data_IF_549770575787
#
_entry.id   IF_549770575787
#
_cell.length_a   1.000
_cell.length_b   1.000
_cell.length_c   1.000
_cell.angle_alpha   90.00
_cell.angle_beta   90.00
_cell.angle_gamma   90.00
#
_symmetry.space_group_name_H-M   'P 1'
#
loop_
_entity.id
_entity.type
_entity.pdbx_description
1 polymer ?
#
# COMPACT_ATOMS: atom_id res chain seq x y z
N UNK A 1 9.62 -13.20 -13.02
CA UNK A 1 9.22 -13.14 -11.37
C UNK A 1 8.02 -12.22 -11.33
N UNK A 2 7.14 -12.24 -10.66
CA UNK A 2 6.17 -11.45 -10.31
C UNK A 2 6.32 -9.75 -9.88
N UNK A 3 6.35 -9.28 -10.14
CA UNK A 3 6.14 -7.49 -9.92
C UNK A 3 5.02 -7.28 -8.84
N UNK A 4 5.06 -6.28 -8.13
CA UNK A 4 4.54 -5.62 -7.02
C UNK A 4 4.46 -4.32 -6.98
N UNK A 5 3.38 -3.61 -6.83
CA UNK A 5 3.34 -2.17 -5.94
C UNK A 5 2.19 -1.44 -5.74
N UNK A 6 2.11 -0.32 -5.31
CA UNK A 6 0.94 0.15 -4.84
C UNK A 6 0.42 0.38 -5.65
N UNK A 7 -1.06 0.47 -5.48
CA UNK A 7 -1.95 0.83 -6.66
C UNK A 7 -2.96 2.24 -5.86
N UNK A 8 -3.62 2.89 -6.55
CA UNK A 8 -4.80 3.82 -5.75
C UNK A 8 -4.79 4.72 -6.85
N UNK A 9 -6.26 5.35 -6.84
CA UNK A 9 -7.10 5.88 -8.14
C UNK A 9 -6.42 5.03 -9.32
N UNK A 10 -5.95 6.46 -10.09
CA UNK A 10 -5.90 5.82 -11.67
C UNK A 10 -4.34 5.29 -11.72
N UNK A 11 -3.53 5.70 -10.62
CA UNK A 11 -2.06 5.18 -10.35
C UNK A 11 -1.83 3.96 -9.97
N UNK A 12 -0.95 3.32 -10.46
CA UNK A 12 0.14 2.19 -10.04
C UNK A 12 1.32 2.73 -10.64
N UNK A 13 2.50 2.15 -9.14
CA UNK A 13 3.47 2.23 -8.81
C UNK A 13 4.85 0.96 -8.83
N UNK A 14 4.71 0.34 -9.80
CA UNK A 14 5.88 -0.96 -10.01
C UNK A 14 6.90 -0.23 -8.75
N UNK A 15 7.41 -1.31 -7.64
CA UNK A 15 8.17 -1.18 -6.87
C UNK A 15 9.21 -2.19 -6.75
N UNK A 16 9.07 -3.44 -6.91
CA UNK A 16 9.75 -4.81 -7.35
C UNK A 16 9.52 -5.67 -6.81
N UNK A 17 10.08 -7.08 -6.50
CA UNK A 17 9.75 -8.52 -5.95
C UNK A 17 8.44 -8.51 -4.76
N UNK A 18 8.11 -9.45 -4.80
CA UNK A 18 7.18 -10.14 -3.36
C UNK A 18 7.68 -10.07 -2.27
N UNK A 19 9.54 -10.59 -2.05
CA UNK A 19 10.25 -10.40 -1.10
C UNK A 19 10.53 -9.18 -0.83
N UNK A 20 10.93 -8.31 -1.73
CA UNK A 20 11.84 -6.52 -1.73
C UNK A 20 10.26 -5.79 -1.16
N UNK A 21 9.21 -6.29 -1.34
CA UNK A 21 7.91 -5.73 -0.90
C UNK A 21 7.78 -6.01 0.57
N UNK A 22 8.01 -7.39 1.02
CA UNK A 22 8.19 -8.03 2.33
C UNK A 22 8.89 -7.17 3.45
N UNK A 23 9.88 -7.05 3.12
CA UNK A 23 11.45 -6.32 3.55
C UNK A 23 11.00 -5.10 3.79
N UNK A 24 10.35 -4.49 2.99
CA UNK A 24 9.93 -2.87 3.58
C UNK A 24 8.83 -3.24 4.26
N UNK A 25 7.74 -3.81 4.35
CA UNK A 25 6.66 -3.78 5.54
C UNK A 25 7.44 -4.05 6.82
N UNK A 26 8.26 -4.62 6.84
CA UNK A 26 8.87 -5.69 7.72
C UNK A 26 9.68 -4.55 8.54
N UNK A 27 10.42 -3.55 7.79
CA UNK A 27 11.04 -2.41 8.14
C UNK A 27 9.91 -1.28 8.69
N UNK A 28 9.11 -1.33 7.83
CA UNK A 28 8.31 -0.02 7.96
C UNK A 28 7.62 -0.03 9.00
N UNK A 29 6.87 -1.47 10.13
CA UNK A 29 6.17 -2.22 11.10
C UNK A 29 6.65 -1.79 11.99
N UNK A 30 8.05 -2.04 12.09
CA UNK A 30 9.02 -1.83 13.37
C UNK A 30 9.60 -0.66 13.59
N UNK A 31 9.61 0.29 12.55
CA UNK A 31 9.66 1.78 13.02
C UNK A 31 8.37 2.31 13.74
N UNK A 32 7.45 1.92 13.70
CA UNK A 32 6.24 2.52 14.10
C UNK A 32 6.21 2.25 15.78
N UNK A 33 5.56 2.88 16.48
CA UNK A 33 5.44 2.64 18.09
C UNK A 33 4.30 2.54 18.23
N UNK A 34 3.50 3.10 17.87
CA UNK A 34 2.10 3.05 18.10
C UNK A 34 0.74 1.67 17.90
N UNK A 35 -0.28 1.12 18.15
CA UNK A 35 -0.86 0.21 17.97
C UNK A 35 -1.91 0.76 17.30
N UNK A 36 -2.49 1.69 17.19
CA UNK A 36 -3.50 1.95 15.81
C UNK A 36 -2.46 2.55 14.68
N UNK A 37 -1.47 3.15 14.65
CA UNK A 37 -0.98 3.21 13.30
C UNK A 37 -0.27 1.16 12.76
N UNK A 38 -0.08 0.65 14.08
CA UNK A 38 -0.35 -1.17 13.54
C UNK A 38 -1.54 -1.33 12.78
N UNK A 39 -2.32 -1.35 12.51
CA UNK A 39 -4.01 -1.57 12.61
C UNK A 39 -3.82 -0.63 11.23
N UNK A 40 -3.91 0.38 10.60
CA UNK A 40 -3.92 0.99 9.54
C UNK A 40 -2.62 0.58 8.74
N UNK A 41 -1.34 0.07 8.70
CA UNK A 41 -0.21 -0.11 8.01
C UNK A 41 -0.64 -1.97 8.03
N UNK A 42 -1.55 -2.66 9.18
CA UNK A 42 -1.98 -4.47 8.60
C UNK A 42 -3.17 -4.02 7.55
N UNK A 43 -3.74 -3.10 7.30
CA UNK A 43 -4.81 -3.09 6.08
C UNK A 43 -3.78 -2.42 4.27
N UNK A 44 -2.95 -1.77 4.83
CA UNK A 44 -2.08 -1.16 3.54
C UNK A 44 -1.38 -2.76 3.64
N UNK A 45 -0.51 -3.26 4.14
CA UNK A 45 -0.19 -4.89 3.81
C UNK A 45 -1.04 -5.95 3.77
N UNK A 46 -2.12 -6.08 3.80
CA UNK A 46 -3.00 -7.39 3.66
C UNK A 46 -4.12 -7.11 2.77
N UNK A 47 -4.90 -5.62 2.79
CA UNK A 47 -5.95 -5.11 2.64
C UNK A 47 -5.79 -4.18 1.40
N UNK A 48 -6.27 -3.49 1.94
CA UNK A 48 -6.63 -1.77 1.26
C UNK A 48 -6.97 -0.75 2.38
N UNK A 49 -6.33 0.54 2.03
CA UNK A 49 -6.81 1.22 3.33
C UNK A 49 -8.16 1.90 3.13
N UNK A 50 -8.97 2.39 3.82
CA UNK A 50 -10.06 3.28 3.60
C UNK A 50 -10.39 4.30 3.39
N UNK A 51 -10.91 4.85 2.60
CA UNK A 51 -11.20 6.20 2.39
C UNK A 51 -10.89 7.48 3.91
N UNK A 52 -11.39 6.85 4.69
CA UNK A 52 -11.35 7.57 5.97
C UNK A 52 -9.47 7.47 7.05
N UNK A 53 -9.47 6.67 6.28
CA UNK A 53 -7.68 5.99 6.85
C UNK A 53 -6.87 6.75 5.98
N UNK A 54 -7.14 7.59 4.66
CA UNK A 54 -6.40 8.02 4.01
C UNK A 54 -5.05 9.17 4.36
N UNK A 55 -5.62 9.88 5.39
CA UNK A 55 -5.40 10.68 6.22
C UNK A 55 -4.21 10.34 7.00
N UNK A 56 -4.49 9.66 7.72
CA UNK A 56 -3.72 8.84 8.80
C UNK A 56 -2.70 8.20 7.62
N UNK A 57 -3.04 7.03 6.68
CA UNK A 57 -1.95 6.62 6.68
C UNK A 57 -0.71 7.78 5.76
N UNK A 58 -1.48 8.65 5.50
CA UNK A 58 -0.22 9.83 4.64
C UNK A 58 0.61 10.24 5.87
N UNK A 59 0.08 10.50 7.26
CA UNK A 59 0.80 10.75 8.27
C UNK A 59 1.56 9.88 8.89
N UNK A 60 1.33 8.57 9.11
CA UNK A 60 2.26 7.47 9.07
C UNK A 60 3.72 7.69 8.34
N UNK A 61 3.33 7.77 7.23
CA UNK A 61 4.49 7.53 5.80
C UNK A 61 5.34 9.29 6.09
N UNK A 62 4.79 10.15 6.27
CA UNK A 62 5.34 11.02 6.63
C UNK A 62 6.52 10.95 7.93
N UNK A 63 6.31 10.89 8.91
CA UNK A 63 6.53 10.81 10.38
C UNK A 63 7.33 9.49 10.38
N UNK A 64 7.58 8.35 9.78
CA UNK A 64 8.20 7.20 9.16
C UNK A 64 9.52 8.20 8.50
N UNK A 65 9.14 8.45 6.95
CA UNK A 65 10.15 9.44 6.06
C UNK A 65 11.09 10.40 7.29
N UNK A 66 10.55 10.84 8.14
CA UNK A 66 11.46 12.15 8.92
C UNK A 66 12.09 11.55 9.61
N UNK A 67 11.83 10.15 10.41
CA UNK A 67 12.58 9.27 11.59
C UNK A 67 13.66 8.48 10.96
N UNK A 68 13.60 8.18 9.23
CA UNK A 68 14.78 7.61 8.74
C UNK A 68 16.15 8.76 9.06
N UNK A 69 17.51 8.12 8.96
CA UNK A 69 18.37 8.10 8.50
C UNK A 69 18.65 8.39 6.91
N UNK A 70 19.46 9.14 6.33
CA UNK A 70 19.83 9.41 4.97
C UNK A 70 20.00 8.37 3.89
N UNK A 71 20.57 7.13 4.60
CA UNK A 71 21.01 6.10 3.96
C UNK A 71 19.96 4.90 3.86
N UNK A 72 18.91 4.89 4.90
CA UNK A 72 18.09 4.40 4.81
C UNK A 72 16.67 5.16 4.11
N UNK A 73 16.74 6.52 3.67
CA UNK A 73 15.82 6.90 3.00
C UNK A 73 16.00 6.74 1.75
N UNK A 74 17.08 6.70 1.76
CA UNK A 74 17.00 6.50 -0.02
C UNK A 74 16.68 5.15 -0.90
N UNK A 75 17.20 4.59 0.47
CA UNK A 75 16.81 2.59 0.25
C UNK A 75 15.51 3.03 0.08
N UNK A 76 14.70 3.27 0.90
CA UNK A 76 13.01 3.67 0.61
C UNK A 76 12.43 4.40 0.06
N UNK A 77 13.22 5.41 -0.27
CA UNK A 77 12.31 6.36 -1.20
C UNK A 77 11.44 6.11 -1.87
N UNK A 78 11.73 5.13 -2.99
CA UNK A 78 10.57 4.60 -3.61
C UNK A 78 9.24 4.11 -3.28
N UNK A 79 9.12 3.63 -2.20
CA UNK A 79 8.28 3.34 -1.68
C UNK A 79 7.43 3.85 -1.32
N UNK A 80 8.10 4.98 -0.48
CA UNK A 80 7.18 6.33 0.35
C UNK A 80 6.38 7.39 -1.20
N UNK A 81 7.18 7.77 -1.63
CA UNK A 81 7.10 8.59 -2.74
C UNK A 81 6.22 7.66 -3.45
N UNK A 82 6.08 6.15 -3.49
CA UNK A 82 4.80 5.48 -4.18
C UNK A 82 3.51 5.32 -3.30
N UNK A 83 3.63 5.37 -2.15
CA UNK A 83 2.22 5.47 -0.98
C UNK A 83 1.70 6.92 -1.50
N UNK A 84 2.81 7.76 -1.21
CA UNK A 84 2.24 9.59 -1.65
C UNK A 84 1.70 9.53 -2.63
N UNK A 85 1.84 8.76 -4.15
CA UNK A 85 1.40 9.22 -5.06
C UNK A 85 0.08 8.94 -5.24
N UNK A 86 -0.19 7.47 -4.70
CA UNK A 86 -1.33 6.64 -4.73
C UNK A 86 -2.35 6.94 -3.86
N UNK A 87 -1.88 7.95 -2.45
CA UNK A 87 -2.66 8.38 -1.50
C UNK A 87 -3.38 9.68 -2.67
N UNK A 88 -2.33 10.55 -3.14
CA UNK A 88 -3.22 11.40 -3.66
C UNK A 88 -4.01 11.50 -5.15
N UNK A 89 -3.50 10.62 -5.78
CA UNK A 89 -4.72 9.76 -7.25
C UNK A 89 -5.94 8.83 -6.11
N UNK A 90 -5.50 8.40 -5.07
CA UNK A 90 -6.89 8.19 -4.82
C UNK A 90 -7.99 8.94 -4.24
N UNK A 91 -7.53 10.09 -3.78
CA UNK A 91 -8.15 11.32 -3.52
C UNK A 91 -8.72 11.86 -4.38
N UNK A 92 -7.98 12.45 -5.44
CA UNK A 92 -8.15 12.89 -6.70
C UNK A 92 -9.05 12.69 -7.22
N UNK A 93 -9.16 11.11 -7.25
CA UNK A 93 -10.60 9.96 -8.45
C UNK A 93 -12.07 10.05 -7.55
N UNK A 94 -11.72 10.12 -6.15
CA UNK A 94 -12.59 10.25 -5.07
C UNK A 94 -13.50 11.54 -5.39
N UNK A 95 -12.75 12.48 -5.61
CA UNK A 95 -13.34 13.82 -5.41
C UNK A 95 -13.76 14.28 -6.60
N UNK A 96 -12.89 13.74 -7.95
CA UNK A 96 -13.47 14.14 -9.31
C UNK A 96 -14.42 13.42 -9.84
N UNK A 97 -14.65 11.95 -9.29
CA UNK A 97 -15.58 11.03 -9.90
C UNK A 97 -16.76 10.28 -8.83
N UNK A 98 -16.75 10.88 -7.53
CA UNK A 98 -17.18 10.10 -6.50
C UNK A 98 -17.01 8.62 -6.57
N UNK A 99 -16.04 8.13 -6.82
CA UNK A 99 -15.52 6.95 -7.05
C UNK A 99 -14.55 6.51 -6.10
N UNK A 100 -14.08 5.61 -5.19
CA UNK A 100 -12.81 4.98 -4.08
C UNK A 100 -12.74 3.91 -4.68
N UNK A 101 -11.24 4.52 -5.49
CA UNK A 101 -10.31 3.85 -5.70
C UNK A 101 -9.14 3.51 -4.97
N UNK A 102 -8.93 2.60 -3.98
CA UNK A 102 -8.37 2.36 -2.85
C UNK A 102 -6.97 2.18 -3.19
N UNK A 103 -5.89 3.06 -1.85
CA UNK A 103 -4.78 2.30 -1.88
C UNK A 103 -4.54 0.90 -0.99
N UNK A 104 -3.66 0.56 -2.17
CA UNK A 104 -3.48 -1.30 -1.65
C UNK A 104 -2.09 -1.65 -2.20
N UNK A 105 -1.40 -2.48 -2.08
CA UNK A 105 -0.37 -3.81 -2.73
C UNK A 105 -0.80 -4.62 -3.84
N UNK A 106 -0.38 -4.29 -5.14
CA UNK A 106 -1.09 -5.21 -5.92
C UNK A 106 0.43 -5.84 -7.08
N UNK A 107 -0.63 -6.55 -7.84
CA UNK A 107 0.28 -7.23 -8.97
C UNK A 107 0.43 -6.39 -10.02
N UNK A 108 1.99 -6.21 -10.48
CA UNK A 108 1.68 -5.10 -11.56
C UNK A 108 1.85 -5.58 -12.79
N UNK A 109 2.35 -7.40 -13.01
CA UNK A 109 2.79 -7.58 -14.28
C UNK A 109 1.20 -8.34 -15.15
N UNK A 110 1.85 -8.15 -16.52
CA UNK A 110 0.79 -8.78 -17.17
C UNK A 110 0.54 -10.13 -17.41
N UNK A 111 -0.13 -11.07 -17.54
CA UNK A 111 -2.01 -10.66 -17.16
C UNK A 111 -2.29 -10.59 -15.97
N UNK A 112 -1.84 -10.98 -14.89
CA UNK A 112 -2.41 -11.04 -13.23
C UNK A 112 -2.70 -9.76 -12.67
N UNK A 113 -2.39 -8.29 -13.25
CA UNK A 113 -2.58 -7.58 -12.84
C UNK A 113 -4.20 -7.19 -13.67
N UNK A 114 -4.59 -7.41 -14.63
CA UNK A 114 -6.20 -7.38 -14.57
C UNK A 114 -7.13 -8.25 -13.70
N UNK A 115 -6.46 -9.38 -12.98
CA UNK A 115 -7.61 -10.26 -12.40
C UNK A 115 -7.55 -9.51 -11.06
N UNK A 116 -6.37 -9.13 -10.56
CA UNK A 116 -6.03 -7.98 -9.49
C UNK A 116 -6.55 -6.86 -9.71
N UNK A 117 -6.97 -5.88 -10.32
CA UNK A 117 -7.25 -4.93 -10.32
C UNK A 117 -9.46 -5.10 -10.74
N UNK A 118 -9.43 -6.26 -10.99
CA UNK A 118 -10.68 -6.65 -11.16
C UNK A 118 -11.83 -7.02 -9.85
N UNK A 119 -10.62 -6.99 -8.73
CA UNK A 119 -10.74 -8.34 -7.50
C UNK A 119 -11.75 -6.85 -6.65
N UNK A 120 -13.05 -7.38 -6.12
CA UNK A 120 -13.89 -6.78 -5.03
C UNK A 120 -13.54 -6.89 -3.93
N UNK A 121 -13.72 -5.65 -3.82
CA UNK A 121 -13.21 -5.21 -2.14
C UNK A 121 -13.33 -6.26 -0.94
N UNK A 122 -14.76 -6.78 -0.57
CA UNK A 122 -15.75 -7.85 -0.20
C UNK A 122 -14.64 -9.29 -0.41
N UNK A 123 -13.69 -9.08 -1.33
CA UNK A 123 -12.49 -10.33 -1.11
C UNK A 123 -11.48 -10.19 -0.51
N UNK A 124 -11.10 -8.84 -0.78
CA UNK A 124 -10.26 -8.21 0.60
C UNK A 124 -10.99 -8.69 2.32
N UNK A 125 -11.94 -7.66 2.40
CA UNK A 125 -12.58 -7.83 3.67
C UNK A 125 -12.72 -9.17 4.17
N UNK A 126 -13.32 -10.04 3.45
CA UNK A 126 -13.32 -11.64 3.84
C UNK A 126 -11.92 -12.49 4.23
N UNK A 127 -10.87 -11.68 4.03
CA UNK A 127 -9.22 -12.13 4.67
C UNK A 127 -9.62 -12.41 5.97
N UNK A 128 -9.06 -13.37 6.87
CA UNK A 128 -8.67 -13.74 7.88
C UNK A 128 -7.05 -13.31 8.54
N UNK A 129 -7.22 -12.95 9.88
CA UNK A 129 -5.80 -13.08 9.96
C UNK A 129 -4.54 -13.82 9.47
N UNK A 130 -5.06 -15.42 9.41
CA UNK A 130 -4.03 -16.33 9.07
C UNK A 130 -4.36 -16.44 7.15
N UNK A 131 -4.90 -15.38 6.28
CA UNK A 131 -5.35 -15.56 5.00
C UNK A 131 -4.00 -14.61 4.89
N UNK A 132 -2.70 -15.01 4.16
CA UNK A 132 -1.74 -14.45 3.04
C UNK A 132 -2.54 -13.19 2.32
N UNK A 133 -1.67 -11.98 2.43
CA UNK A 133 -2.58 -11.03 1.54
C UNK A 133 -2.65 -11.68 -0.18
N UNK A 134 -2.85 -11.20 -0.94
CA UNK A 134 -3.38 -11.50 -2.33
C UNK A 134 -2.27 -11.60 -3.34
N UNK A 135 -1.26 -10.38 -2.62
CA UNK A 135 0.05 -10.13 -3.98
C UNK A 135 1.01 -10.98 -3.41
N UNK A 136 0.75 -11.65 -2.39
CA UNK A 136 1.42 -13.07 -1.92
C UNK A 136 1.38 -14.32 -2.22
N UNK A 137 0.25 -14.33 -2.54
CA UNK A 137 -0.67 -15.56 -3.60
C UNK A 137 -0.10 -16.33 -4.76
#
# INVERSE_FOLDING_TARGET
MRHVGFIGGSSMVELGTPDEMADFFEFFFKSIKDDKNHAILDRLYKKYVRLEELQEINRITQGFKDSLSTDIKDKYSKYIAGIETCIESAKLFHESWGIYQPLRVGITDVPFYIDDKRRPLAQYDALSSEDSPFWLR
#
